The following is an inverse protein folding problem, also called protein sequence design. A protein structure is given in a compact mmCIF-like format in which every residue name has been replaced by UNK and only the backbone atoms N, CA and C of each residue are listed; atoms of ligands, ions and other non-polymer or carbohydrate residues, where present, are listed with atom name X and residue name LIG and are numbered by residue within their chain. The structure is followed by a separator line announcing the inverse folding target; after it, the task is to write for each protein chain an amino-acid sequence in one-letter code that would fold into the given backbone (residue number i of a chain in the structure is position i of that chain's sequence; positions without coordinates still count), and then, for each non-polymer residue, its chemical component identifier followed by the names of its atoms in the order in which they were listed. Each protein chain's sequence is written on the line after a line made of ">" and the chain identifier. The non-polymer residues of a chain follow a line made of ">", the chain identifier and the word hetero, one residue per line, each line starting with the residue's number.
data_IF_725983576840
#
_entry.id   IF_725983576840
#
_cell.length_a   1.000
_cell.length_b   1.000
_cell.length_c   1.000
_cell.angle_alpha   90.00
_cell.angle_beta   90.00
_cell.angle_gamma   90.00
#
_symmetry.space_group_name_H-M   'P 1'
#
loop_
_entity.id
_entity.type
_entity.pdbx_description
1 polymer ?
#
# COMPACT_ATOMS: atom_id res chain seq x y z
N UNK A 1 3.17 12.58 -4.42
CA UNK A 1 2.79 11.48 -5.78
C UNK A 1 1.69 12.50 -6.52
N UNK A 2 2.12 12.41 -7.96
CA UNK A 2 1.16 12.81 -8.90
C UNK A 2 0.52 11.71 -9.35
N UNK A 3 -1.17 11.89 -9.74
CA UNK A 3 -1.73 10.88 -10.01
C UNK A 3 -2.73 11.54 -11.76
N UNK A 4 -1.73 10.85 -12.55
CA UNK A 4 -2.46 11.40 -14.22
C UNK A 4 -3.81 10.48 -13.89
N UNK A 5 -5.14 11.34 -14.44
CA UNK A 5 -6.38 11.08 -13.80
C UNK A 5 -7.51 11.27 -14.66
N UNK A 6 -8.32 10.83 -16.13
CA UNK A 6 -9.25 11.74 -16.49
C UNK A 6 -10.37 11.34 -15.66
N UNK A 7 -11.37 12.13 -15.80
CA UNK A 7 -12.64 11.94 -15.12
C UNK A 7 -14.07 11.96 -15.88
N UNK A 8 -14.54 10.96 -15.79
CA UNK A 8 -15.97 10.65 -16.60
C UNK A 8 -16.76 11.26 -16.19
N UNK A 9 -17.57 12.11 -16.20
CA UNK A 9 -18.98 12.81 -15.82
C UNK A 9 -20.25 12.51 -16.52
N UNK A 10 -21.13 12.18 -15.75
CA UNK A 10 -22.71 12.07 -16.31
C UNK A 10 -23.52 12.96 -16.87
N UNK A 11 -24.73 12.71 -17.53
CA UNK A 11 -25.52 14.24 -18.16
C UNK A 11 -25.30 14.68 -17.69
N UNK A 12 -25.41 15.19 -16.02
CA UNK A 12 -25.71 16.43 -15.31
C UNK A 12 -24.21 16.89 -14.90
N UNK A 13 -22.59 16.56 -15.65
CA UNK A 13 -21.73 17.15 -15.98
C UNK A 13 -20.60 16.50 -14.36
N UNK A 14 -21.57 16.22 -13.47
CA UNK A 14 -21.01 15.39 -11.94
C UNK A 14 -20.30 14.58 -12.43
N UNK A 15 -19.07 14.39 -11.66
CA UNK A 15 -17.93 13.21 -11.74
C UNK A 15 -18.82 11.83 -11.10
N UNK A 16 -18.60 10.62 -12.08
CA UNK A 16 -19.22 9.34 -11.85
C UNK A 16 -17.49 8.35 -11.74
N UNK A 17 -16.97 8.32 -12.22
CA UNK A 17 -15.72 7.51 -13.08
C UNK A 17 -14.68 8.35 -12.89
N UNK A 18 -13.28 7.61 -12.63
CA UNK A 18 -12.35 7.90 -12.62
C UNK A 18 -11.58 6.90 -13.50
N UNK A 19 -10.40 6.97 -14.40
CA UNK A 19 -9.38 6.32 -15.20
C UNK A 19 -8.26 6.71 -15.00
N UNK A 20 -7.34 5.91 -14.18
CA UNK A 20 -5.81 6.32 -13.72
C UNK A 20 -4.97 5.23 -14.92
N UNK A 21 -3.99 5.84 -14.70
CA UNK A 21 -2.76 4.41 -15.40
C UNK A 21 -2.50 3.49 -14.43
N UNK A 22 -2.05 2.50 -15.07
CA UNK A 22 -2.51 1.21 -14.09
C UNK A 22 -1.37 0.79 -13.57
N UNK A 23 -0.01 1.66 -13.20
CA UNK A 23 1.15 1.40 -12.62
C UNK A 23 0.98 2.58 -11.43
N UNK A 24 0.06 3.90 -11.92
CA UNK A 24 -0.37 4.35 -10.56
C UNK A 24 -1.23 4.03 -9.99
N UNK A 25 -2.14 3.28 -10.24
CA UNK A 25 -3.46 2.80 -9.47
C UNK A 25 -2.44 1.73 -8.58
N UNK A 26 -1.50 0.81 -9.12
CA UNK A 26 -0.53 0.10 -8.26
C UNK A 26 0.14 0.47 -7.13
N UNK A 27 0.77 1.67 -7.69
CA UNK A 27 1.80 2.64 -6.45
C UNK A 27 0.66 3.33 -5.23
N UNK A 28 -0.82 3.27 -5.61
CA UNK A 28 -2.06 3.95 -4.88
C UNK A 28 -1.79 2.59 -3.71
N UNK A 29 -2.51 1.38 -4.11
CA UNK A 29 -2.56 0.29 -3.55
C UNK A 29 -1.67 0.19 -2.78
N UNK A 30 0.00 -0.07 -2.94
CA UNK A 30 0.74 -0.34 -2.21
C UNK A 30 0.67 1.18 -1.06
N UNK A 31 0.85 1.85 -1.09
CA UNK A 31 0.85 2.84 -0.25
C UNK A 31 -0.39 3.01 1.01
N UNK A 32 -1.54 2.65 0.22
CA UNK A 32 -2.55 2.42 0.51
C UNK A 32 -2.57 1.27 1.69
N UNK A 33 -1.56 0.13 1.45
CA UNK A 33 -2.20 -1.11 1.83
C UNK A 33 -2.98 -1.76 1.34
N UNK A 34 -3.48 -1.94 -0.01
CA UNK A 34 -5.12 -2.49 -0.08
C UNK A 34 -4.36 -3.53 -0.81
N UNK A 35 -2.91 -3.65 -1.57
CA UNK A 35 -2.27 -4.73 -2.21
C UNK A 35 -2.51 -5.89 -1.21
N UNK A 36 -2.09 -5.72 0.01
CA UNK A 36 -1.39 -6.28 1.26
C UNK A 36 -2.85 -7.28 1.74
N UNK A 37 -2.43 -8.93 1.79
CA UNK A 37 -3.43 -9.83 2.08
C UNK A 37 -3.56 -9.66 3.91
N UNK A 38 -4.32 -11.40 4.45
CA UNK A 38 -4.15 -11.01 5.19
C UNK A 38 -2.96 -11.40 6.49
N UNK A 39 -2.30 -12.24 5.95
CA UNK A 39 -0.94 -12.35 6.25
C UNK A 39 0.45 -11.38 6.34
N UNK A 40 0.42 -10.93 4.68
CA UNK A 40 0.52 -9.59 5.41
C UNK A 40 0.79 -8.95 6.47
N UNK A 41 -0.79 -8.46 6.64
CA UNK A 41 -1.25 -7.42 7.49
C UNK A 41 -0.73 -7.99 9.09
N UNK A 42 -0.63 -9.23 9.08
CA UNK A 42 -0.21 -9.74 10.64
C UNK A 42 1.19 -10.29 10.73
N UNK A 43 2.18 -10.02 9.34
CA UNK A 43 3.52 -10.44 9.87
C UNK A 43 3.68 -8.79 9.81
N UNK A 44 3.18 -7.91 9.66
CA UNK A 44 3.54 -6.23 9.60
C UNK A 44 3.08 -5.76 11.12
N UNK A 45 2.11 -6.68 11.75
CA UNK A 45 1.95 -6.06 13.39
C UNK A 45 2.83 -6.40 14.29
N UNK A 46 3.14 -7.97 13.71
CA UNK A 46 4.13 -8.81 14.57
C UNK A 46 5.64 -8.52 14.29
N UNK A 47 6.07 -7.70 13.38
CA UNK A 47 7.11 -7.04 13.05
C UNK A 47 7.35 -5.72 14.27
N UNK A 48 5.97 -4.78 13.73
CA UNK A 48 6.09 -3.99 14.69
C UNK A 48 5.91 -3.95 16.42
N UNK A 49 5.41 -5.06 17.03
CA UNK A 49 5.38 -5.54 17.81
C UNK A 49 6.88 -6.22 18.88
N UNK A 50 7.26 -6.66 17.64
CA UNK A 50 9.09 -7.25 17.69
C UNK A 50 10.14 -6.04 17.62
N UNK A 51 10.13 -4.87 16.71
CA UNK A 51 10.33 -3.90 17.09
C UNK A 51 10.42 -2.85 18.49
N UNK A 52 8.92 -2.83 18.69
CA UNK A 52 8.33 -1.93 19.79
C UNK A 52 9.10 -2.62 21.23
N UNK A 53 9.43 -4.16 21.21
CA UNK A 53 9.42 -4.75 22.47
C UNK A 53 11.24 -5.20 22.02
N UNK A 54 11.84 -4.49 21.12
CA UNK A 54 13.20 -4.77 21.25
C UNK A 54 13.84 -6.21 21.15
N UNK A 55 12.70 -7.04 20.01
CA UNK A 55 13.44 -8.54 20.54
C UNK A 55 14.41 -8.70 19.18
N UNK A 56 15.51 -8.40 19.71
CA UNK A 56 16.74 -8.26 18.75
C UNK A 56 16.93 -9.49 17.79
N UNK A 57 16.50 -11.12 18.38
CA UNK A 57 16.07 -12.59 17.95
C UNK A 57 15.20 -12.38 16.48
N UNK A 58 14.29 -11.63 16.32
CA UNK A 58 13.41 -12.03 14.72
C UNK A 58 14.13 -11.05 14.23
N UNK A 59 15.54 -10.50 14.13
CA UNK A 59 16.37 -9.89 12.99
C UNK A 59 17.25 -10.57 12.92
N UNK A 60 17.59 -10.57 11.57
CA UNK A 60 18.59 -11.01 11.04
C UNK A 60 19.69 -9.56 10.95
N UNK A 61 20.97 -10.37 10.92
CA UNK A 61 22.13 -9.29 10.52
C UNK A 61 22.42 -8.89 9.06
N UNK A 62 22.02 -7.58 8.94
CA UNK A 62 22.45 -6.94 7.56
C UNK A 62 23.76 -7.86 6.83
N UNK A 63 24.71 -8.20 6.69
CA UNK A 63 25.72 -8.66 6.49
C UNK A 63 25.71 -10.19 6.05
N UNK A 64 24.19 -10.57 6.61
CA UNK A 64 23.82 -11.96 6.71
C UNK A 64 22.69 -12.31 5.20
N UNK A 65 22.46 -11.11 4.38
CA UNK A 65 21.61 -10.84 3.16
C UNK A 65 22.35 -10.46 1.75
#
# INVERSE_FOLDING_TARGET
>A
MNIHKKIVVDEQGNPQEVIIPWDEFQELAEILGLDLDSEDLEDLRQAREDRESGKRDAYIDLDSI
#
